data_IF_684132277099
#
_entry.id   IF_684132277099
#
_cell.length_a   1.000
_cell.length_b   1.000
_cell.length_c   1.000
_cell.angle_alpha   90.00
_cell.angle_beta   90.00
_cell.angle_gamma   90.00
#
_symmetry.space_group_name_H-M   'P 1'
#
loop_
_entity.id
_entity.type
_entity.pdbx_description
1 polymer ?
#
# COMPACT_ATOMS: atom_id res chain seq x y z
N UNK A 1 -3.23 13.50 -44.85
CA UNK A 1 -2.85 12.59 -44.09
C UNK A 1 -2.14 13.13 -42.76
N UNK A 2 -1.50 14.32 -42.66
CA UNK A 2 -0.62 15.00 -41.69
C UNK A 2 -1.96 15.26 -40.20
N UNK A 3 -2.38 15.43 -40.25
CA UNK A 3 -3.84 16.35 -39.64
C UNK A 3 -3.74 15.03 -38.50
N UNK A 4 -4.17 14.38 -38.84
CA UNK A 4 -4.57 12.79 -37.54
C UNK A 4 -3.32 12.60 -36.89
N UNK A 5 -2.25 12.61 -37.40
CA UNK A 5 -1.13 12.53 -36.30
C UNK A 5 -0.46 13.75 -35.77
N UNK A 6 -0.90 14.95 -36.38
CA UNK A 6 -0.40 15.89 -34.47
C UNK A 6 -1.80 16.08 -33.77
N UNK A 7 -2.91 15.18 -33.79
CA UNK A 7 -3.61 15.60 -32.90
C UNK A 7 -3.75 14.42 -31.86
N UNK A 8 -3.43 13.10 -32.43
CA UNK A 8 -2.71 12.08 -31.53
C UNK A 8 -1.56 12.50 -30.32
N UNK A 9 -0.72 13.00 -30.93
CA UNK A 9 0.64 13.61 -30.47
C UNK A 9 0.61 14.49 -28.92
N UNK A 10 -0.32 15.73 -29.49
CA UNK A 10 -0.91 16.80 -28.44
C UNK A 10 -1.54 16.01 -27.21
N UNK A 11 -2.68 15.04 -28.03
CA UNK A 11 -3.51 14.62 -26.58
C UNK A 11 -2.87 13.38 -25.76
N UNK A 12 -1.51 12.68 -26.31
CA UNK A 12 -0.59 11.88 -25.76
C UNK A 12 0.35 12.73 -24.69
N UNK A 13 0.77 13.87 -24.83
CA UNK A 13 1.53 14.96 -24.63
C UNK A 13 0.56 15.14 -23.25
N UNK A 14 -0.94 15.67 -23.41
CA UNK A 14 -1.48 16.27 -21.97
C UNK A 14 -1.88 15.24 -21.15
N UNK A 15 -2.00 14.07 -21.48
CA UNK A 15 -2.19 13.08 -20.67
C UNK A 15 -1.22 12.20 -19.84
N UNK A 16 0.21 12.64 -20.09
CA UNK A 16 1.37 12.37 -19.44
C UNK A 16 1.56 13.66 -18.86
N UNK A 17 1.47 14.48 -18.80
CA UNK A 17 1.21 15.83 -17.63
C UNK A 17 0.49 16.22 -17.19
N UNK A 18 -0.85 15.54 -16.81
CA UNK A 18 -1.72 15.63 -16.40
C UNK A 18 -1.31 14.17 -15.06
N UNK A 19 -0.92 12.89 -15.49
CA UNK A 19 -0.45 11.83 -14.60
C UNK A 19 0.56 12.52 -13.54
N UNK A 20 2.05 13.24 -14.10
CA UNK A 20 2.80 13.72 -13.49
C UNK A 20 1.89 14.83 -12.18
N UNK A 21 1.15 15.66 -12.67
CA UNK A 21 0.79 16.45 -11.67
C UNK A 21 0.05 15.65 -10.35
N UNK A 22 -0.71 14.75 -10.93
CA UNK A 22 -1.53 13.88 -9.90
C UNK A 22 -0.79 13.19 -9.34
N UNK A 23 0.55 12.61 -9.61
CA UNK A 23 1.21 11.92 -8.74
C UNK A 23 2.40 13.06 -8.07
N UNK A 24 2.64 14.67 -8.14
CA UNK A 24 3.14 15.38 -7.89
C UNK A 24 2.28 15.76 -6.34
N UNK A 25 1.15 15.94 -6.87
CA UNK A 25 0.37 16.10 -5.71
C UNK A 25 -0.01 15.30 -4.60
N UNK A 26 -0.03 13.77 -4.68
CA UNK A 26 0.15 12.84 -4.35
C UNK A 26 1.39 12.63 -3.19
N UNK A 27 2.36 12.70 -3.70
CA UNK A 27 3.57 12.80 -3.45
C UNK A 27 3.72 13.53 -1.88
N UNK A 28 3.49 14.91 -2.19
CA UNK A 28 3.30 16.11 -1.27
C UNK A 28 2.91 16.15 -0.17
N UNK A 29 1.01 15.71 -0.25
CA UNK A 29 0.07 14.79 0.58
C UNK A 29 0.73 14.25 1.53
N UNK A 30 1.29 12.60 0.94
CA UNK A 30 1.87 11.88 1.74
C UNK A 30 3.08 12.48 2.32
N UNK A 31 4.04 12.81 1.88
CA UNK A 31 5.39 13.26 2.57
C UNK A 31 4.80 14.75 4.20
N UNK A 32 4.15 15.72 3.48
CA UNK A 32 3.98 16.25 4.47
C UNK A 32 2.66 15.16 5.73
N UNK A 33 1.71 14.67 5.48
CA UNK A 33 1.68 13.33 6.50
C UNK A 33 2.37 12.39 6.85
N UNK A 34 3.55 11.97 6.70
CA UNK A 34 4.40 11.16 7.19
C UNK A 34 5.65 11.71 7.76
N UNK A 35 6.12 13.46 7.43
CA UNK A 35 6.77 14.08 8.40
C UNK A 35 6.06 14.25 10.04
N UNK A 36 4.89 14.77 9.29
CA UNK A 36 3.92 14.66 10.83
C UNK A 36 3.97 13.41 11.59
N UNK A 37 3.42 12.31 11.18
CA UNK A 37 3.55 11.42 11.89
C UNK A 37 5.22 10.70 12.50
N UNK A 38 6.22 10.97 11.73
CA UNK A 38 7.80 10.61 12.38
C UNK A 38 8.04 11.59 13.59
N UNK A 39 7.19 12.97 13.39
CA UNK A 39 7.70 14.20 14.59
C UNK A 39 6.19 13.44 15.50
N UNK A 40 5.54 12.60 15.72
CA UNK A 40 4.62 12.07 16.81
C UNK A 40 5.16 10.32 17.38
N UNK A 41 6.28 10.06 16.74
CA UNK A 41 7.22 9.21 17.31
C UNK A 41 6.84 7.49 16.45
N UNK A 42 6.27 7.80 14.94
CA UNK A 42 6.05 6.89 14.23
C UNK A 42 7.87 6.94 13.27
N UNK A 43 8.23 5.36 12.18
CA UNK A 43 9.21 5.65 11.52
C UNK A 43 9.12 5.45 10.25
N UNK A 44 8.40 6.00 9.39
CA UNK A 44 8.05 6.18 8.03
C UNK A 44 9.17 5.98 7.24
N UNK A 45 9.94 5.57 6.06
CA UNK A 45 10.86 5.76 5.44
C UNK A 45 10.43 5.41 4.15
N UNK A 46 11.01 6.49 2.88
CA UNK A 46 10.59 6.44 1.37
C UNK A 46 11.24 5.00 0.87
N UNK A 47 10.86 3.74 0.98
CA UNK A 47 11.40 2.64 0.29
C UNK A 47 11.34 2.64 -1.05
N UNK A 48 10.96 3.45 -1.98
CA UNK A 48 10.67 3.35 -4.10
C UNK A 48 9.54 5.15 -3.63
N UNK A 49 10.30 4.88 -4.85
CA UNK A 49 9.25 6.49 -5.30
C UNK A 49 7.97 6.28 -4.93
N UNK A 50 7.55 7.24 -3.87
CA UNK A 50 5.96 7.01 -3.92
C UNK A 50 5.22 6.04 -2.62
N UNK A 51 6.53 5.05 -2.37
CA UNK A 51 5.47 3.93 -1.31
C UNK A 51 6.90 4.65 -0.27
N UNK A 52 5.94 4.44 1.11
CA UNK A 52 6.47 5.33 2.56
C UNK A 52 6.69 3.41 3.09
N UNK A 53 6.54 3.15 4.21
CA UNK A 53 6.81 2.01 4.84
C UNK A 53 7.17 2.77 6.32
N UNK A 54 6.27 1.82 7.39
CA UNK A 54 6.88 2.04 8.68
C UNK A 54 6.60 0.74 8.99
N UNK A 55 7.42 -0.01 9.73
CA UNK A 55 7.64 -1.57 10.69
C UNK A 55 7.48 -1.08 11.93
N UNK A 56 6.04 -0.94 12.69
CA UNK A 56 6.00 -1.22 14.00
C UNK A 56 6.27 -2.68 14.67
N UNK A 57 7.29 -2.72 15.57
CA UNK A 57 7.95 -3.93 16.56
C UNK A 57 6.81 -4.26 17.81
N UNK A 58 6.52 -5.67 17.92
CA UNK A 58 5.95 -6.06 19.19
C UNK A 58 6.73 -5.63 20.29
N UNK A 59 5.73 -5.26 21.09
CA UNK A 59 6.34 -4.83 22.88
C UNK A 59 7.57 -5.62 23.20
N UNK A 60 7.47 -6.86 23.40
CA UNK A 60 8.32 -8.05 23.87
C UNK A 60 8.87 -8.79 23.09
N UNK A 61 9.12 -7.92 22.27
CA UNK A 61 10.52 -7.97 21.45
C UNK A 61 10.17 -8.19 20.13
N UNK A 62 11.05 -8.47 18.66
CA UNK A 62 11.29 -8.62 17.18
C UNK A 62 11.45 -10.49 17.02
N UNK A 63 10.32 -11.01 16.67
CA UNK A 63 9.74 -12.35 16.20
C UNK A 63 11.19 -12.51 14.96
N UNK A 64 11.70 -13.74 14.68
CA UNK A 64 12.25 -14.75 14.09
C UNK A 64 11.41 -15.23 13.10
N UNK A 65 11.91 -15.76 11.42
CA UNK A 65 13.44 -15.07 10.88
C UNK A 65 12.62 -13.99 10.08
N UNK A 66 13.63 -12.95 9.87
CA UNK A 66 12.93 -11.66 8.96
C UNK A 66 13.06 -12.29 7.51
N UNK A 67 12.07 -11.81 7.11
CA UNK A 67 11.01 -12.27 5.53
C UNK A 67 12.31 -11.68 4.57
N UNK A 68 12.62 -12.80 3.88
CA UNK A 68 13.45 -12.61 2.69
C UNK A 68 12.80 -12.79 1.37
N UNK A 69 13.16 -12.55 0.11
CA UNK A 69 12.97 -12.84 -1.10
C UNK A 69 12.88 -14.22 -1.18
N UNK A 70 11.63 -15.12 -1.51
CA UNK A 70 11.59 -16.37 -1.55
C UNK A 70 10.40 -16.86 -0.49
N UNK A 71 10.90 -16.43 0.97
CA UNK A 71 9.95 -16.76 2.14
C UNK A 71 8.05 -17.07 2.03
N UNK A 72 7.62 -17.95 2.32
CA UNK A 72 6.22 -17.91 2.29
C UNK A 72 6.04 -16.89 3.80
N UNK A 73 4.88 -15.74 3.62
CA UNK A 73 4.62 -15.45 4.16
C UNK A 73 3.37 -15.40 4.96
N UNK A 74 3.05 -15.25 6.18
CA UNK A 74 1.26 -15.51 6.32
C UNK A 74 1.03 -14.03 6.92
N UNK A 75 -0.52 -13.33 6.04
CA UNK A 75 -0.61 -11.79 6.48
C UNK A 75 -2.07 -12.00 6.80
N UNK A 76 -2.62 -10.87 7.69
CA UNK A 76 -3.61 -10.11 7.86
C UNK A 76 -3.60 -8.67 7.96
N UNK A 77 -4.78 -8.28 6.91
CA UNK A 77 -4.05 -7.10 6.40
C UNK A 77 -5.74 -6.32 5.99
N UNK A 78 -5.38 -4.77 6.33
CA UNK A 78 -6.29 -4.08 6.09
C UNK A 78 -5.84 -2.53 4.97
N UNK A 79 -7.18 -2.47 4.19
CA UNK A 79 -6.51 -1.68 3.19
C UNK A 79 -7.30 -0.07 2.91
N UNK A 80 -6.83 0.72 3.64
CA UNK A 80 -7.80 1.89 3.09
C UNK A 80 -7.41 2.74 2.55
N UNK A 81 -8.26 3.71 1.98
CA UNK A 81 -8.72 4.89 0.91
C UNK A 81 -7.62 6.09 1.86
N UNK A 82 -6.71 6.59 1.33
CA UNK A 82 -5.95 7.54 2.16
C UNK A 82 -5.99 8.75 1.20
N UNK A 83 -6.45 9.79 1.47
CA UNK A 83 -7.20 11.19 1.09
C UNK A 83 -5.86 12.31 1.82
N UNK A 84 -6.21 13.02 2.63
CA UNK A 84 -5.43 13.64 3.08
C UNK A 84 -4.64 12.83 4.98
N UNK A 85 -4.91 12.03 5.12
CA UNK A 85 -4.79 11.17 6.17
C UNK A 85 -5.88 9.68 6.05
N UNK A 86 -5.44 8.97 6.83
CA UNK A 86 -6.47 7.73 6.85
C UNK A 86 -7.22 7.45 8.62
N UNK A 87 -7.67 6.57 8.78
CA UNK A 87 -8.14 6.49 10.65
C UNK A 87 -8.18 4.74 10.42
N UNK A 88 -7.25 4.20 11.28
CA UNK A 88 -7.30 2.65 11.64
C UNK A 88 -8.28 2.53 12.34
N UNK A 89 -9.00 3.36 13.15
CA UNK A 89 -10.29 2.77 13.81
C UNK A 89 -11.49 3.06 13.45
N UNK A 90 -11.68 3.76 11.69
CA UNK A 90 -13.08 4.31 11.13
C UNK A 90 -12.76 3.02 10.32
N UNK A 91 -14.11 2.56 10.12
CA UNK A 91 -14.44 2.27 9.10
C UNK A 91 -14.79 2.82 7.80
N UNK A 92 -14.76 4.06 7.55
CA UNK A 92 -15.47 4.85 6.73
C UNK A 92 -14.10 4.92 5.34
N UNK A 93 -13.10 4.62 5.70
CA UNK A 93 -11.90 4.74 5.01
C UNK A 93 -11.58 3.25 4.38
N UNK A 94 -12.15 2.21 5.09
CA UNK A 94 -11.54 0.81 4.77
C UNK A 94 -12.48 0.39 3.50
N UNK A 95 -11.51 0.23 2.61
CA UNK A 95 -11.65 -0.48 1.40
C UNK A 95 -11.39 -2.03 1.29
N UNK A 96 -10.48 -2.72 2.10
CA UNK A 96 -10.44 -4.58 2.29
C UNK A 96 -10.06 -5.16 3.11
N UNK A 97 -10.29 -5.72 3.65
CA UNK A 97 -9.76 -6.82 4.89
C UNK A 97 -10.12 -8.20 4.90
N UNK A 98 -8.76 -9.16 5.40
CA UNK A 98 -9.38 -10.08 5.30
C UNK A 98 -9.22 -10.63 7.20
N UNK A 99 -9.65 -9.38 8.04
CA UNK A 99 -9.70 -9.63 9.48
C UNK A 99 -11.35 -9.34 9.47
N UNK A 100 -11.88 -10.62 10.35
CA UNK A 100 -12.91 -11.06 10.61
C UNK A 100 -14.18 -9.84 11.09
N UNK A 101 -12.99 -9.27 12.43
CA UNK A 101 -13.13 -8.36 13.16
C UNK A 101 -13.57 -6.60 12.89
N UNK A 102 -13.34 -6.68 11.69
CA UNK A 102 -13.25 -5.26 11.35
C UNK A 102 -13.99 -4.85 9.88
N UNK A 103 -14.76 -6.27 9.42
CA UNK A 103 -15.73 -5.85 8.23
C UNK A 103 -17.28 -5.11 8.79
N UNK A 104 -17.02 -4.56 7.16
CA UNK A 104 -18.52 -3.47 7.68
C UNK A 104 -18.99 -4.49 6.60
N UNK A 105 -20.11 -3.92 6.38
CA UNK A 105 -21.10 -5.14 5.89
C UNK A 105 -21.43 -4.74 4.28
N UNK A 106 -20.55 -4.15 3.84
CA UNK A 106 -20.87 -3.94 2.15
C UNK A 106 -19.54 -4.63 1.70
N UNK A 107 -18.76 -5.34 2.22
CA UNK A 107 -17.47 -5.72 1.68
C UNK A 107 -17.24 -7.38 1.23
N UNK A 108 -17.27 -7.81 0.18
CA UNK A 108 -17.00 -9.02 -0.06
C UNK A 108 -15.69 -9.73 0.70
N UNK A 109 -15.55 -10.42 1.47
CA UNK A 109 -14.47 -11.16 2.29
C UNK A 109 -13.73 -12.04 1.79
N UNK A 110 -12.67 -12.28 2.14
CA UNK A 110 -11.33 -13.41 1.90
C UNK A 110 -11.46 -13.54 3.58
N UNK A 111 -11.90 -14.59 4.46
CA UNK A 111 -11.85 -14.59 5.78
C UNK A 111 -10.30 -15.32 6.43
N UNK A 112 -9.39 -15.86 5.00
CA UNK A 112 -8.58 -16.60 5.19
C UNK A 112 -7.27 -15.69 5.68
N UNK A 113 -6.40 -16.07 5.93
CA UNK A 113 -5.10 -15.29 6.05
C UNK A 113 -4.20 -15.79 5.15
N UNK A 114 -4.03 -13.97 4.23
CA UNK A 114 -3.24 -14.63 3.13
C UNK A 114 -1.59 -15.12 2.90
N UNK A 115 -1.68 -15.86 2.43
CA UNK A 115 -0.60 -16.70 2.01
C UNK A 115 0.41 -15.79 0.47
N UNK A 116 1.57 -15.70 0.61
CA UNK A 116 2.44 -15.09 -0.44
C UNK A 116 3.71 -15.95 -0.60
N UNK A 117 4.33 -15.82 -1.58
CA UNK A 117 5.85 -16.15 -1.62
C UNK A 117 5.92 -14.54 -1.97
N UNK A 118 6.89 -13.69 -1.32
CA UNK A 118 7.40 -12.85 -0.99
C UNK A 118 8.36 -12.33 -2.55
N UNK A 119 8.25 -11.84 -3.41
CA UNK A 119 8.49 -11.66 -4.57
C UNK A 119 8.15 -12.10 -5.49
N UNK A 120 6.68 -12.76 -5.88
CA UNK A 120 6.23 -13.93 -6.48
C UNK A 120 5.37 -13.36 -7.38
N UNK A 121 5.01 -11.51 -7.35
CA UNK A 121 4.51 -10.43 -7.73
C UNK A 121 2.85 -10.93 -7.72
N UNK A 122 2.36 -11.77 -6.31
CA UNK A 122 0.94 -11.76 -6.09
C UNK A 122 0.39 -10.06 -5.30
N UNK A 123 1.42 -9.36 -4.73
CA UNK A 123 0.90 -7.96 -4.41
C UNK A 123 1.07 -7.14 -5.00
N UNK A 124 0.96 -6.03 -4.80
CA UNK A 124 1.64 -4.51 -5.33
C UNK A 124 2.79 -4.58 -5.06
N UNK A 125 3.67 -4.20 -6.08
CA UNK A 125 5.17 -4.42 -5.86
C UNK A 125 6.03 -3.58 -4.96
N UNK A 126 5.06 -2.24 -4.62
CA UNK A 126 4.76 -1.52 -3.48
C UNK A 126 5.06 -2.00 -1.99
N UNK A 127 3.82 -3.21 -1.92
CA UNK A 127 3.68 -4.02 -0.84
C UNK A 127 4.79 -5.03 -0.32
N UNK A 128 4.94 -5.24 -1.47
CA UNK A 128 5.79 -7.04 -1.64
C UNK A 128 6.95 -6.59 -1.02
N UNK A 129 7.26 -5.00 -1.44
CA UNK A 129 8.90 -4.90 -1.16
C UNK A 129 8.90 -4.43 0.56
N UNK A 130 8.02 -3.85 0.38
CA UNK A 130 7.12 -3.15 2.60
C UNK A 130 7.71 -4.26 3.09
N UNK A 131 7.28 -5.35 2.65
CA UNK A 131 7.24 -6.47 3.73
C UNK A 131 8.70 -7.32 3.71
N UNK A 132 9.82 -6.82 2.96
CA UNK A 132 10.90 -7.09 3.42
C UNK A 132 11.47 -6.74 4.84
N UNK A 133 12.19 -7.92 5.17
CA UNK A 133 13.02 -7.66 6.46
C UNK A 133 12.01 -7.73 7.55
N UNK A 134 10.34 -7.73 7.38
CA UNK A 134 9.45 -8.09 8.24
C UNK A 134 9.73 -9.04 9.27
N UNK A 135 8.98 -9.53 10.33
CA UNK A 135 9.46 -10.83 11.36
C UNK A 135 7.75 -11.03 11.47
N UNK A 136 7.79 -12.17 11.83
CA UNK A 136 6.62 -12.65 12.85
C UNK A 136 6.20 -11.81 13.85
N UNK A 137 4.98 -11.38 13.84
CA UNK A 137 4.43 -10.12 14.91
C UNK A 137 4.58 -8.68 14.97
N UNK A 138 5.16 -8.45 13.44
CA UNK A 138 5.40 -7.11 13.27
C UNK A 138 4.18 -6.60 12.50
N UNK A 139 3.72 -5.30 12.81
CA UNK A 139 3.06 -4.46 12.00
C UNK A 139 3.28 -3.76 10.79
N UNK A 140 3.56 -4.04 9.59
CA UNK A 140 4.29 -3.13 8.87
C UNK A 140 2.55 -1.95 7.83
N UNK A 141 3.22 -1.00 7.80
CA UNK A 141 2.67 0.06 7.79
C UNK A 141 2.69 1.01 6.12
N UNK A 142 2.02 0.67 5.32
CA UNK A 142 2.59 1.09 3.49
C UNK A 142 1.45 2.15 3.27
N UNK A 143 2.17 3.52 2.85
CA UNK A 143 1.25 4.47 2.33
C UNK A 143 1.64 4.62 0.68
N UNK A 144 1.09 4.29 -0.34
CA UNK A 144 1.53 4.93 -1.79
C UNK A 144 0.65 5.55 -2.67
N UNK A 145 1.32 6.26 -3.39
CA UNK A 145 0.67 7.07 -4.10
C UNK A 145 -0.31 6.01 -5.16
N UNK A 146 -1.29 6.76 -5.56
CA UNK A 146 -1.85 5.93 -6.74
C UNK A 146 -1.34 4.81 -7.90
N UNK A 147 -0.30 5.90 -8.14
CA UNK A 147 0.48 5.34 -9.46
C UNK A 147 1.03 4.11 -9.07
N UNK A 148 1.46 3.77 -7.99
CA UNK A 148 1.91 2.36 -6.74
C UNK A 148 1.44 1.40 -6.73
N UNK A 149 -0.01 1.72 -6.68
CA UNK A 149 -1.01 0.94 -5.74
C UNK A 149 -2.62 0.40 -7.56
N UNK A 150 -3.72 1.39 -7.57
CA UNK A 150 -4.53 0.61 -8.12
C UNK A 150 -4.55 1.65 -9.97
N UNK A 151 -3.87 2.80 -9.81
CA UNK A 151 -3.50 3.62 -10.59
C UNK A 151 -5.21 4.19 -10.58
N UNK A 152 -5.55 4.48 -12.44
CA UNK A 152 -6.08 5.61 -13.21
C UNK A 152 -7.71 3.87 -12.85
N UNK A 153 -7.96 3.21 -12.58
CA UNK A 153 -8.82 1.89 -12.59
C UNK A 153 -9.62 2.13 -11.14
N UNK A 154 -10.86 2.01 -11.36
CA UNK A 154 -11.79 1.74 -10.03
C UNK A 154 -11.72 0.96 -9.87
N UNK A 155 -12.00 0.87 -7.91
CA UNK A 155 -11.84 -0.90 -7.37
C UNK A 155 -12.64 -0.55 -6.17
N UNK A 156 -13.83 -1.37 -6.37
CA UNK A 156 -14.94 -1.25 -5.37
C UNK A 156 -15.47 0.03 -5.32
N UNK A 157 -15.29 0.64 -4.34
CA UNK A 157 -15.40 2.21 -3.86
C UNK A 157 -14.57 2.78 -4.12
N UNK A 158 -13.24 2.48 -3.96
CA UNK A 158 -11.92 3.01 -4.59
C UNK A 158 -12.19 3.76 -5.69
N UNK A 159 -12.22 5.28 -6.18
CA UNK A 159 -11.93 5.85 -7.08
C UNK A 159 -10.86 5.82 -7.69
N UNK A 160 -10.82 6.27 -9.06
CA UNK A 160 -9.64 6.56 -9.73
C UNK A 160 -8.35 6.92 -9.02
N UNK A 161 -7.11 6.91 -10.11
CA UNK A 161 -6.24 7.98 -9.22
C UNK A 161 -5.95 8.48 -7.68
N UNK A 162 -6.99 7.19 -6.48
CA UNK A 162 -6.55 7.28 -5.11
C UNK A 162 -5.32 6.47 -4.63
N UNK A 163 -5.13 7.53 -3.67
CA UNK A 163 -3.65 7.03 -3.00
C UNK A 163 -4.13 5.88 -1.62
N UNK A 164 -3.64 4.74 -1.59
CA UNK A 164 -3.87 3.80 -0.41
C UNK A 164 -3.10 3.71 0.88
N UNK A 165 -3.20 3.22 1.84
CA UNK A 165 -2.51 2.92 2.78
C UNK A 165 -3.04 1.68 3.30
N UNK A 166 -1.87 0.63 3.45
CA UNK A 166 -2.04 -0.60 3.61
C UNK A 166 -1.56 -0.92 5.01
N UNK A 167 -2.33 -1.74 6.15
CA UNK A 167 -1.89 -2.27 7.72
C UNK A 167 -1.48 -3.49 7.31
N UNK A 168 -0.66 -4.27 7.76
CA UNK A 168 -0.22 -5.69 7.35
C UNK A 168 0.49 -6.55 8.98
N UNK A 169 -0.42 -7.25 9.11
CA UNK A 169 0.15 -8.02 10.64
C UNK A 169 0.75 -8.69 9.62
N UNK A 170 2.06 -9.34 10.04
CA UNK A 170 2.86 -10.64 9.76
C UNK A 170 2.76 -11.60 10.55
N UNK A 171 1.57 -12.39 10.28
CA UNK A 171 1.47 -13.86 11.33
C UNK A 171 2.76 -14.75 11.27
N UNK A 172 3.26 -15.09 10.33
CA UNK A 172 4.27 -16.29 10.19
C UNK A 172 4.78 -15.75 8.88
N UNK A 173 6.40 -16.16 9.12
CA UNK A 173 7.46 -16.12 8.50
C UNK A 173 7.85 -18.11 7.87
N UNK A 174 7.95 -18.35 6.86
CA UNK A 174 8.45 -19.72 6.67
C UNK A 174 9.70 -19.36 5.58
N UNK A 175 10.93 -20.14 6.15
CA UNK A 175 12.21 -19.55 5.02
C UNK A 175 11.87 -21.18 4.07
N UNK A 176 11.80 -20.59 2.75
CA UNK A 176 11.87 -21.63 1.46
C UNK A 176 13.56 -22.14 1.14
N UNK A 177 13.91 -22.87 1.52
CA UNK A 177 15.29 -23.66 1.28
C UNK A 177 15.28 -23.81 -0.19
#
# INVERSE_FOLDING_TARGET
MCAVAAVAVVLAVSACNKKGEIFGQQMDTIRSWVESRNENGSAYTEIMSGVFRDIVYPEDGRGTPLAERGDSLYLMYEVYKFSTSFSETSTGDLIYTNRPERMPDRVEWNRDTLRIVLGDGKLMKGVEESLAESAPGDLVMVVMTSGNAYGDHTVQQLPPNTPVAWRVNVEKVIENQ
#
